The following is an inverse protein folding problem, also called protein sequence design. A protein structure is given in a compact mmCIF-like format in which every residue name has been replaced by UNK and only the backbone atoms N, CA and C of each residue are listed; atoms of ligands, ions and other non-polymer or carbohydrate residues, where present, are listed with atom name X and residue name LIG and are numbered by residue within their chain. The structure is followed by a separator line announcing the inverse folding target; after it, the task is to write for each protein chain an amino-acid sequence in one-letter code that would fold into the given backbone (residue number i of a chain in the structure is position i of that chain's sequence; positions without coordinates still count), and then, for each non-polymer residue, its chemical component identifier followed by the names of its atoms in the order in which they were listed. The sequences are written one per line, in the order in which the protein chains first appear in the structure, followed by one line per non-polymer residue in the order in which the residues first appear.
data_IF_059731411911
#
_entry.id   IF_059731411911
#
_cell.length_a   1.000
_cell.length_b   1.000
_cell.length_c   1.000
_cell.angle_alpha   90.00
_cell.angle_beta   90.00
_cell.angle_gamma   90.00
#
_symmetry.space_group_name_H-M   'P 1'
#
loop_
_entity.id
_entity.type
_entity.pdbx_description
1 polymer ?
#
# COMPACT_ATOMS: atom_id res chain seq x y z
N UNK A 1 -14.32 19.02 24.93
CA UNK A 1 -14.37 18.46 23.96
C UNK A 1 -15.49 19.35 23.56
N UNK A 2 -15.36 20.36 21.95
CA UNK A 2 -16.46 21.03 21.75
C UNK A 2 -17.25 19.79 20.82
N UNK A 3 -18.67 20.65 20.82
CA UNK A 3 -19.36 19.59 20.07
C UNK A 3 -19.64 20.52 19.12
N UNK A 4 -19.27 19.56 17.81
CA UNK A 4 -19.46 20.09 16.08
C UNK A 4 -20.95 20.02 15.80
N UNK A 5 -21.24 21.22 15.11
CA UNK A 5 -22.34 21.30 14.61
C UNK A 5 -22.19 19.97 13.66
N UNK A 6 -23.98 20.04 12.73
CA UNK A 6 -24.38 18.92 11.87
C UNK A 6 -23.64 19.16 10.35
N UNK A 7 -23.25 20.57 10.33
CA UNK A 7 -22.23 21.17 9.38
C UNK A 7 -21.23 21.00 9.13
N UNK A 8 -20.43 21.24 9.95
CA UNK A 8 -18.94 20.54 10.31
C UNK A 8 -18.60 19.00 10.61
N UNK A 9 -19.91 18.56 11.07
CA UNK A 9 -20.15 16.83 10.68
C UNK A 9 -19.50 16.22 9.49
N UNK A 10 -20.61 16.84 8.72
CA UNK A 10 -21.11 16.91 7.18
C UNK A 10 -19.52 17.37 6.34
N UNK A 11 -19.13 18.06 6.68
CA UNK A 11 -18.11 18.80 5.85
C UNK A 11 -16.78 17.79 6.30
N UNK A 12 -16.19 17.00 7.62
CA UNK A 12 -15.70 16.32 8.15
C UNK A 12 -15.85 14.58 7.33
N UNK A 13 -17.19 14.56 7.49
CA UNK A 13 -17.56 13.20 6.66
C UNK A 13 -16.98 13.23 4.83
N UNK A 14 -16.72 14.59 4.22
CA UNK A 14 -16.95 14.65 3.09
C UNK A 14 -15.30 14.57 2.53
N UNK A 15 -14.26 14.96 3.87
CA UNK A 15 -13.13 14.77 3.68
C UNK A 15 -12.47 13.72 4.02
N UNK A 16 -12.96 13.08 4.88
CA UNK A 16 -12.35 11.65 5.57
C UNK A 16 -12.73 10.70 5.28
N UNK A 17 -14.42 10.34 5.04
CA UNK A 17 -14.84 9.25 4.62
C UNK A 17 -14.46 9.07 3.14
N UNK A 18 -14.43 7.58 2.94
CA UNK A 18 -13.74 7.64 1.74
C UNK A 18 -14.33 6.13 1.06
N UNK A 19 -15.23 6.09 -0.25
CA UNK A 19 -15.67 5.43 -1.43
C UNK A 19 -14.58 4.64 -2.18
N UNK A 20 -14.21 3.28 -2.29
CA UNK A 20 -13.84 2.37 -3.59
C UNK A 20 -14.80 2.73 -4.59
N UNK A 21 -13.81 3.42 -5.52
CA UNK A 21 -14.36 3.63 -7.14
C UNK A 21 -13.68 2.87 -8.48
N UNK A 22 -13.00 1.85 -7.68
CA UNK A 22 -12.94 0.49 -8.71
C UNK A 22 -14.03 -0.51 -9.14
N UNK A 23 -14.21 0.33 -10.41
CA UNK A 23 -15.82 -0.46 -11.10
C UNK A 23 -15.79 -1.67 -11.25
N UNK A 24 -14.40 -2.51 -11.51
CA UNK A 24 -14.64 -3.88 -12.18
C UNK A 24 -15.49 -4.95 -11.19
N UNK A 25 -14.68 -4.96 -9.52
CA UNK A 25 -15.30 -5.87 -8.72
C UNK A 25 -15.19 -5.77 -6.94
N UNK A 26 -16.30 -5.91 -6.58
CA UNK A 26 -16.16 -5.46 -5.00
C UNK A 26 -15.53 -6.17 -4.32
N UNK A 27 -14.98 -7.69 -4.52
CA UNK A 27 -14.35 -8.97 -4.50
C UNK A 27 -12.90 -8.52 -4.87
N UNK A 28 -12.29 -7.52 -5.93
CA UNK A 28 -11.00 -7.97 -6.35
C UNK A 28 -10.12 -7.26 -5.26
N UNK A 29 -10.47 -6.16 -4.64
CA UNK A 29 -9.44 -5.08 -3.56
C UNK A 29 -9.22 -6.34 -2.69
N UNK A 30 -10.53 -7.03 -1.96
CA UNK A 30 -10.53 -7.93 -0.72
C UNK A 30 -9.43 -9.42 -1.07
N UNK A 31 -9.10 -9.72 -2.27
CA UNK A 31 -8.44 -10.92 -2.95
C UNK A 31 -6.98 -9.71 -2.97
N UNK A 32 -6.86 -9.22 -3.79
CA UNK A 32 -5.91 -8.86 -4.62
C UNK A 32 -4.77 -7.78 -3.45
N UNK A 33 -5.37 -7.16 -2.19
CA UNK A 33 -4.33 -6.39 -1.27
C UNK A 33 -3.73 -7.30 -0.81
N UNK A 34 -4.19 -8.22 0.02
CA UNK A 34 -3.27 -9.38 0.57
C UNK A 34 -2.50 -10.22 0.01
N UNK A 35 -2.73 -10.56 -1.84
CA UNK A 35 -1.77 -10.71 -2.47
C UNK A 35 -0.58 -10.10 -2.87
N UNK A 36 -1.15 -8.71 -3.26
CA UNK A 36 0.23 -7.89 -3.41
C UNK A 36 1.20 -7.83 -2.58
N UNK A 37 0.86 -7.53 -1.23
CA UNK A 37 1.57 -7.74 0.06
C UNK A 37 2.64 -8.55 0.02
N UNK A 38 1.53 -10.10 -0.27
CA UNK A 38 2.50 -11.42 -0.11
C UNK A 38 3.23 -11.59 -0.80
N UNK A 39 3.42 -11.01 -2.12
CA UNK A 39 4.18 -10.90 -3.29
C UNK A 39 5.55 -10.45 -3.21
N UNK A 40 5.03 -9.04 -2.68
CA UNK A 40 6.24 -7.68 -2.48
C UNK A 40 7.19 -8.22 -1.46
N UNK A 41 6.62 -9.39 -0.10
CA UNK A 41 7.31 -9.83 0.92
C UNK A 41 8.47 -10.95 0.41
N UNK A 42 7.50 -11.96 -0.11
CA UNK A 42 7.74 -12.84 -0.99
C UNK A 42 9.32 -12.55 -1.64
N UNK A 43 9.05 -11.38 -2.70
CA UNK A 43 10.52 -10.76 -3.15
C UNK A 43 11.33 -10.46 -2.88
N UNK A 44 11.12 -9.74 -1.65
CA UNK A 44 12.62 -9.51 -0.54
C UNK A 44 12.71 -10.37 -0.16
N UNK A 45 12.15 -11.55 0.72
CA UNK A 45 12.69 -12.29 1.25
C UNK A 45 13.95 -13.47 0.50
N UNK A 46 13.04 -13.59 -0.73
CA UNK A 46 13.60 -14.17 -2.19
C UNK A 46 15.65 -13.79 -2.19
N UNK A 47 15.25 -12.19 -2.34
CA UNK A 47 16.79 -11.70 -2.64
C UNK A 47 17.70 -12.03 -1.80
N UNK A 48 17.00 -11.42 -0.58
CA UNK A 48 17.70 -11.52 0.45
C UNK A 48 18.30 -12.93 1.01
N UNK A 49 17.83 -13.92 0.96
CA UNK A 49 18.04 -15.45 0.52
C UNK A 49 19.17 -15.10 -0.40
N UNK A 50 18.90 -14.60 -2.17
CA UNK A 50 20.12 -14.75 -2.53
C UNK A 50 21.27 -14.06 -2.20
N UNK A 51 21.35 -12.71 -1.54
CA UNK A 51 22.46 -12.30 -1.10
C UNK A 51 22.85 -12.98 -0.03
N UNK A 52 22.22 -13.17 0.61
CA UNK A 52 23.28 -14.32 1.98
C UNK A 52 23.81 -15.52 1.67
N UNK A 53 23.28 -16.30 0.44
CA UNK A 53 23.64 -17.74 0.36
C UNK A 53 25.09 -17.85 0.22
N UNK A 54 25.92 -17.35 -0.17
CA UNK A 54 27.22 -17.00 -0.28
C UNK A 54 27.61 -17.03 1.19
N UNK A 55 27.49 -16.53 2.12
CA UNK A 55 28.21 -16.33 3.45
C UNK A 55 27.55 -17.44 4.47
N UNK A 56 26.00 -18.93 4.17
CA UNK A 56 25.65 -19.28 4.87
C UNK A 56 27.36 -20.57 5.07
N UNK A 57 28.42 -20.43 4.55
CA UNK A 57 29.69 -21.22 5.08
C UNK A 57 30.53 -21.41 6.24
N UNK A 58 31.62 -21.62 6.45
CA UNK A 58 32.13 -21.17 7.94
C UNK A 58 32.72 -19.56 7.45
N UNK A 59 33.24 -19.17 8.62
CA UNK A 59 33.29 -17.95 9.33
C UNK A 59 34.06 -17.23 8.43
N UNK A 60 33.87 -16.26 7.43
CA UNK A 60 34.61 -15.82 7.56
C UNK A 60 34.37 -14.18 6.69
N UNK A 61 34.88 -13.39 7.44
CA UNK A 61 34.54 -11.15 7.79
C UNK A 61 34.38 -10.69 6.31
N UNK A 62 35.31 -11.48 5.24
CA UNK A 62 35.26 -10.61 4.06
C UNK A 62 34.15 -11.23 3.06
N UNK A 63 33.60 -12.55 3.25
CA UNK A 63 32.69 -12.57 2.56
C UNK A 63 30.96 -12.58 3.44
N UNK A 64 31.75 -12.06 4.39
CA UNK A 64 29.91 -11.50 4.94
C UNK A 64 30.12 -10.27 4.71
N UNK A 65 31.40 -9.37 4.72
CA UNK A 65 31.29 -8.20 4.78
C UNK A 65 30.76 -8.09 3.11
N UNK A 66 30.68 -8.64 2.31
CA UNK A 66 30.85 -8.73 1.07
C UNK A 66 28.73 -8.77 0.93
N UNK A 67 28.65 -10.12 1.67
CA UNK A 67 27.03 -10.11 2.04
C UNK A 67 26.26 -9.00 2.37
N UNK A 68 26.93 -8.40 3.46
CA UNK A 68 26.11 -7.26 3.92
C UNK A 68 26.25 -6.18 3.11
N UNK A 69 26.77 -5.53 2.34
CA UNK A 69 27.18 -4.58 1.12
C UNK A 69 26.09 -5.14 0.49
N UNK A 70 25.70 -6.07 0.12
CA UNK A 70 25.00 -6.43 -1.11
C UNK A 70 23.37 -6.57 -0.51
N UNK A 71 23.46 -7.00 0.69
CA UNK A 71 22.18 -6.36 1.36
C UNK A 71 21.46 -5.21 1.42
N UNK A 72 22.74 -4.62 1.55
CA UNK A 72 21.91 -2.91 2.25
C UNK A 72 22.30 -1.99 0.64
N UNK A 73 23.22 -2.90 -0.46
CA UNK A 73 23.16 -1.51 -1.34
C UNK A 73 22.08 -1.43 -2.28
N UNK A 74 20.66 -2.18 -1.99
CA UNK A 74 19.38 -1.69 -2.03
C UNK A 74 18.07 -1.85 -1.30
N UNK A 75 17.71 -0.83 -1.46
CA UNK A 75 15.88 -0.61 -0.62
C UNK A 75 14.99 -1.39 -0.90
N UNK A 76 14.35 -2.66 0.75
CA UNK A 76 13.86 -3.65 -0.01
C UNK A 76 12.02 -2.70 -0.55
N UNK A 77 11.71 -3.66 -1.42
CA UNK A 77 10.39 -3.31 -2.09
C UNK A 77 9.43 -2.91 -1.01
N UNK A 78 8.25 -1.86 -1.11
CA UNK A 78 7.46 -1.66 0.02
C UNK A 78 6.09 -1.53 -0.72
N UNK A 79 5.24 -2.32 0.36
CA UNK A 79 3.63 -2.23 -0.31
C UNK A 79 3.14 -0.98 0.68
N UNK A 80 2.63 -0.13 -0.12
CA UNK A 80 1.92 0.69 0.16
C UNK A 80 0.38 1.20 -0.65
N UNK A 81 -0.81 0.59 1.10
CA UNK A 81 -2.22 0.88 0.56
C UNK A 81 -2.30 2.13 0.20
N UNK A 82 -2.91 2.28 -0.76
CA UNK A 82 -3.15 3.95 -1.17
C UNK A 82 -4.90 3.87 -0.75
N UNK A 83 -5.38 5.29 -0.47
CA UNK A 83 -6.60 5.60 -0.12
C UNK A 83 -7.70 5.61 -1.44
N UNK A 84 -9.00 5.13 -0.57
CA UNK A 84 -9.61 5.31 -1.75
C UNK A 84 -9.86 6.93 -1.83
N UNK A 85 -11.15 7.41 -2.74
CA UNK A 85 -11.18 8.37 -2.69
C UNK A 85 -12.17 8.98 -2.11
N UNK A 86 -11.74 10.32 -1.57
CA UNK A 86 -12.73 11.30 -0.69
C UNK A 86 -13.99 11.16 -0.84
N UNK A 87 -15.11 11.36 -0.12
CA UNK A 87 -16.53 10.96 -0.03
C UNK A 87 -17.44 12.00 -1.00
N UNK A 88 -16.25 13.66 -0.89
CA UNK A 88 -16.56 14.84 -1.23
C UNK A 88 -16.57 14.30 -2.60
N UNK A 89 -15.35 14.11 -3.14
CA UNK A 89 -15.20 13.95 -4.48
C UNK A 89 -16.25 13.02 -5.36
N UNK A 90 -16.25 12.05 -4.59
CA UNK A 90 -17.32 10.62 -5.11
C UNK A 90 -18.80 11.20 -5.30
N UNK A 91 -19.03 12.15 -4.60
CA UNK A 91 -20.09 12.83 -4.43
C UNK A 91 -20.63 13.70 -5.78
N UNK A 92 -19.29 14.66 -5.81
CA UNK A 92 -19.35 15.46 -7.04
C UNK A 92 -19.03 14.81 -8.28
N UNK A 93 -18.65 13.94 -8.29
CA UNK A 93 -18.20 12.77 -9.59
C UNK A 93 -19.72 12.11 -9.86
N UNK A 94 -20.65 11.79 -8.84
CA UNK A 94 -21.84 11.58 -9.01
C UNK A 94 -22.64 12.78 -9.80
N UNK A 95 -22.86 13.63 -9.40
CA UNK A 95 -23.65 14.80 -9.62
C UNK A 95 -23.39 14.86 -10.67
N UNK A 96 -21.57 15.41 -11.61
CA UNK A 96 -21.28 15.79 -12.56
C UNK A 96 -21.84 14.72 -14.04
N UNK A 97 -21.72 13.45 -13.64
CA UNK A 97 -22.64 12.24 -14.16
C UNK A 97 -23.96 11.96 -14.66
N UNK A 98 -24.52 12.74 -13.38
CA UNK A 98 -26.43 12.89 -13.50
C UNK A 98 -27.04 13.96 -14.47
N UNK A 99 -26.14 15.28 -14.47
CA UNK A 99 -26.54 16.33 -15.09
C UNK A 99 -25.87 16.04 -16.49
N UNK A 100 -25.06 14.95 -16.96
CA UNK A 100 -24.41 14.62 -18.63
C UNK A 100 -25.30 13.34 -18.95
N UNK A 101 -26.94 13.17 -18.24
CA UNK A 101 -27.70 12.39 -19.01
C UNK A 101 -29.57 12.94 -19.04
#
# INVERSE_FOLDING_TARGET
MVRKSPQEKKQLSYAKDRRNTYGENDKASRKNLPRKRARVHRANRHRAHQDLLGATGPVDAQVSDAAETRLHARRPKAFRKRPDIPLGEYVRWKLERRQSR
#
